data_IF_752853698027
#
_entry.id   IF_752853698027
#
_cell.length_a   1.000
_cell.length_b   1.000
_cell.length_c   1.000
_cell.angle_alpha   90.00
_cell.angle_beta   90.00
_cell.angle_gamma   90.00
#
_symmetry.space_group_name_H-M   'P 1'
#
loop_
_entity.id
_entity.type
_entity.pdbx_description
1 polymer ?
#
# COMPACT_ATOMS: atom_id res chain seq x y z
N UNK A 1 -19.58 -5.57 -4.83
CA UNK A 1 -19.76 -5.79 -6.19
C UNK A 1 -18.71 -6.68 -7.21
N UNK A 2 -17.20 -5.96 -6.93
CA UNK A 2 -16.88 -7.05 -7.52
C UNK A 2 -15.92 -8.69 -7.55
N UNK A 3 -16.12 -8.53 -6.11
CA UNK A 3 -16.53 -10.23 -5.25
C UNK A 3 -17.64 -11.03 -5.70
N UNK A 4 -19.24 -10.71 -5.53
CA UNK A 4 -20.23 -11.05 -5.76
C UNK A 4 -19.84 -11.61 -7.34
N UNK A 5 -19.52 -10.62 -8.39
CA UNK A 5 -19.13 -11.76 -9.41
C UNK A 5 -17.89 -12.52 -9.88
N UNK A 6 -17.61 -12.47 -8.66
CA UNK A 6 -16.37 -13.58 -8.72
C UNK A 6 -15.04 -13.18 -9.28
N UNK A 7 -14.81 -11.72 -9.34
CA UNK A 7 -14.09 -10.72 -9.92
C UNK A 7 -12.64 -11.21 -8.84
N UNK A 8 -11.16 -10.40 -9.54
CA UNK A 8 -10.32 -10.08 -8.54
C UNK A 8 -10.76 -8.77 -7.47
N UNK A 9 -10.61 -8.46 -6.37
CA UNK A 9 -10.74 -7.59 -5.90
C UNK A 9 -8.81 -7.02 -5.55
N UNK A 10 -8.57 -5.93 -6.69
CA UNK A 10 -7.16 -5.56 -5.96
C UNK A 10 -7.94 -4.48 -5.22
N UNK A 11 -7.90 -4.02 -3.93
CA UNK A 11 -7.63 -2.82 -3.21
C UNK A 11 -6.43 -1.62 -2.93
N UNK A 12 -6.91 -0.93 -3.20
CA UNK A 12 -5.66 0.18 -3.65
C UNK A 12 -5.36 0.92 -2.36
N UNK A 13 -4.52 1.53 -1.69
CA UNK A 13 -3.91 2.11 -0.87
C UNK A 13 -3.01 2.93 -1.65
N UNK A 14 -3.53 4.52 -1.41
CA UNK A 14 -2.82 5.50 -1.96
C UNK A 14 -1.69 6.55 -1.65
N UNK A 15 -0.46 6.32 -2.10
CA UNK A 15 0.70 6.60 -1.31
C UNK A 15 0.93 7.90 -1.29
N UNK A 16 1.40 8.88 -0.09
CA UNK A 16 1.49 10.08 -0.23
C UNK A 16 2.72 10.31 1.18
N UNK A 17 3.17 11.75 1.23
CA UNK A 17 4.10 11.54 2.17
C UNK A 17 5.49 11.47 1.88
N UNK A 18 6.09 11.00 3.26
CA UNK A 18 7.33 9.89 2.91
C UNK A 18 7.53 9.51 4.37
N UNK A 19 7.29 8.44 4.49
CA UNK A 19 7.39 7.23 5.57
C UNK A 19 8.67 7.43 6.12
N UNK A 20 9.60 8.00 6.14
CA UNK A 20 10.94 7.94 6.83
C UNK A 20 11.36 9.80 7.30
N UNK A 21 9.95 10.15 6.89
CA UNK A 21 10.24 11.87 7.09
C UNK A 21 9.34 11.77 8.66
N UNK A 22 10.01 11.69 10.16
CA UNK A 22 9.60 12.05 10.87
C UNK A 22 8.44 13.33 11.43
N UNK A 23 9.23 14.52 10.65
CA UNK A 23 8.22 16.04 11.05
C UNK A 23 6.96 15.77 10.25
N UNK A 24 6.64 14.42 9.40
CA UNK A 24 5.13 14.41 8.34
C UNK A 24 4.68 13.00 9.01
N UNK A 25 4.61 12.37 9.99
CA UNK A 25 4.16 11.32 10.91
C UNK A 25 2.85 11.10 10.98
N UNK A 26 1.89 11.57 10.10
CA UNK A 26 0.33 11.67 9.77
C UNK A 26 0.42 10.35 9.13
N UNK A 27 1.51 10.06 8.31
CA UNK A 27 1.25 9.27 6.93
C UNK A 27 2.45 8.32 7.10
N UNK A 28 3.04 7.54 8.31
CA UNK A 28 4.22 6.99 8.47
C UNK A 28 3.85 5.34 8.34
N UNK A 29 4.53 4.18 8.41
CA UNK A 29 4.72 2.91 8.29
C UNK A 29 3.21 2.26 8.72
N UNK A 30 3.12 2.48 10.07
CA UNK A 30 1.85 2.27 10.66
C UNK A 30 0.15 2.48 10.21
N UNK A 31 0.32 3.39 9.57
CA UNK A 31 -1.11 4.33 8.63
C UNK A 31 -1.44 2.65 7.40
N UNK A 32 -0.13 2.63 6.89
CA UNK A 32 -0.35 1.84 5.29
C UNK A 32 -0.03 0.52 6.10
N UNK A 33 0.26 -0.27 6.83
CA UNK A 33 0.26 -1.39 7.54
C UNK A 33 -1.43 -1.43 8.03
N UNK A 34 -1.64 -0.93 8.87
CA UNK A 34 -3.00 -0.94 9.63
C UNK A 34 -3.94 -0.93 8.09
N UNK A 35 -3.87 -0.04 7.25
CA UNK A 35 -4.93 0.11 6.06
C UNK A 35 -4.93 -1.71 4.98
N UNK A 36 -3.20 -2.20 5.06
CA UNK A 36 -3.50 -2.87 4.25
C UNK A 36 -4.04 -4.19 5.16
N UNK A 37 -4.06 -4.56 6.46
CA UNK A 37 -4.72 -5.43 7.31
C UNK A 37 -6.43 -5.09 7.61
N UNK A 38 -6.67 -3.86 7.27
CA UNK A 38 -8.30 -3.24 6.67
C UNK A 38 -9.17 -3.84 5.96
N UNK A 39 -8.40 -3.95 4.82
CA UNK A 39 -8.45 -3.86 3.25
C UNK A 39 -8.08 -5.90 3.43
N UNK A 40 -7.50 -6.32 3.65
CA UNK A 40 -7.55 -7.67 4.08
C UNK A 40 -8.82 -8.32 4.50
N UNK A 41 -9.00 -7.42 5.37
CA UNK A 41 -10.50 -7.87 6.25
C UNK A 41 -11.63 -7.63 5.63
N UNK A 42 -11.50 -6.45 4.67
CA UNK A 42 -12.84 -6.13 4.04
C UNK A 42 -12.94 -7.39 3.04
N UNK A 43 -12.49 -8.56 2.84
CA UNK A 43 -12.39 -9.14 1.27
C UNK A 43 -11.32 -9.09 -0.09
N UNK A 44 -10.33 -8.19 -0.06
CA UNK A 44 -9.36 -7.72 -0.54
C UNK A 44 -8.90 -9.14 -1.25
N UNK A 45 -8.31 -9.37 -2.74
CA UNK A 45 -7.55 -10.34 -2.61
C UNK A 45 -5.99 -10.11 -3.27
N UNK A 46 -5.83 -8.99 -3.18
CA UNK A 46 -4.78 -8.38 -3.65
C UNK A 46 -4.75 -7.01 -2.97
N UNK A 47 -3.37 -6.74 -2.60
CA UNK A 47 -3.16 -5.20 -2.04
C UNK A 47 -2.35 -4.34 -3.09
N UNK A 48 -3.20 -3.36 -3.55
CA UNK A 48 -2.32 -2.51 -4.36
C UNK A 48 -1.71 -1.26 -3.32
N UNK A 49 -0.27 -1.05 -3.70
CA UNK A 49 -0.34 0.32 -3.49
C UNK A 49 -0.01 1.29 -4.41
N UNK A 50 -0.37 2.29 -4.71
CA UNK A 50 -0.68 3.31 -5.65
C UNK A 50 0.20 4.72 -5.29
N UNK A 51 1.06 4.39 -6.02
CA UNK A 51 2.12 5.72 -5.69
C UNK A 51 1.41 6.77 -6.81
N UNK A 52 0.47 7.43 -7.13
CA UNK A 52 0.00 8.11 -8.35
C UNK A 52 0.48 9.48 -8.75
N UNK A 53 1.57 9.73 -7.90
CA UNK A 53 2.93 11.13 -7.96
C UNK A 53 4.14 11.29 -8.04
N UNK A 54 4.42 9.58 -8.35
CA UNK A 54 6.07 9.55 -8.01
C UNK A 54 6.68 9.84 -6.86
N UNK A 55 6.59 9.54 -5.38
CA UNK A 55 6.58 9.84 -4.17
C UNK A 55 7.58 9.15 -3.37
N UNK A 56 7.62 7.63 -4.14
CA UNK A 56 8.12 6.75 -3.05
C UNK A 56 9.26 6.54 -3.66
N UNK A 57 10.18 7.39 -2.78
CA UNK A 57 11.77 6.77 -2.99
C UNK A 57 12.53 5.00 -2.49
N UNK A 58 13.36 4.86 -3.10
CA UNK A 58 13.76 3.53 -2.90
C UNK A 58 13.84 3.30 -1.46
N UNK A 59 14.64 4.02 -0.75
CA UNK A 59 14.77 3.69 0.61
C UNK A 59 13.34 3.45 1.44
N UNK A 60 12.65 4.03 0.98
CA UNK A 60 11.04 3.80 1.62
C UNK A 60 10.64 2.68 1.19
N UNK A 61 10.63 2.64 0.00
CA UNK A 61 9.96 1.50 -0.87
C UNK A 61 10.33 0.20 0.10
N UNK A 62 11.81 -0.09 -0.19
CA UNK A 62 12.48 -1.38 0.71
C UNK A 62 11.65 -1.68 2.13
N UNK A 63 11.63 -0.56 2.65
CA UNK A 63 10.94 -0.56 4.35
C UNK A 63 9.43 -0.88 4.02
N UNK A 64 8.61 -0.46 3.58
CA UNK A 64 7.30 -0.43 3.16
C UNK A 64 6.85 -1.79 2.69
N UNK A 65 7.27 -1.79 1.74
CA UNK A 65 7.34 -3.49 1.10
C UNK A 65 7.41 -4.65 1.98
N UNK A 66 8.84 -4.75 2.99
CA UNK A 66 8.67 -5.52 3.69
C UNK A 66 8.11 -5.69 4.56
N UNK A 67 7.69 -4.55 5.03
CA UNK A 67 6.86 -4.19 6.49
C UNK A 67 4.63 -5.39 5.53
N UNK A 68 4.72 -4.49 4.82
CA UNK A 68 3.24 -4.85 4.39
C UNK A 68 3.51 -6.53 4.01
N UNK A 69 4.31 -7.40 3.51
CA UNK A 69 4.36 -8.40 3.69
C UNK A 69 4.46 -9.32 4.78
N UNK A 70 4.71 -8.64 5.61
CA UNK A 70 4.97 -9.28 7.24
C UNK A 70 3.52 -9.11 7.72
N UNK A 71 2.86 -8.12 7.18
CA UNK A 71 1.42 -7.80 7.65
C UNK A 71 0.19 -8.88 6.96
N UNK A 72 0.68 -8.80 5.51
CA UNK A 72 -0.13 -9.43 4.91
C UNK A 72 -0.19 -10.32 3.93
N UNK A 73 -0.37 -11.90 4.10
CA UNK A 73 -0.27 -13.16 3.04
C UNK A 73 -0.61 -12.85 1.66
N UNK A 74 -1.35 -11.50 1.17
CA UNK A 74 -2.21 -11.56 0.20
C UNK A 74 -0.74 -10.64 -0.51
N UNK A 75 -0.77 -10.92 -2.32
CA UNK A 75 0.00 -10.38 -2.94
C UNK A 75 -0.15 -8.85 -2.74
N UNK A 76 1.51 -8.28 -3.11
CA UNK A 76 0.96 -6.78 -3.13
C UNK A 76 1.49 -6.39 -4.81
N UNK A 77 1.11 -5.77 -4.90
CA UNK A 77 1.19 -4.84 -6.43
C UNK A 77 1.24 -3.40 -5.99
N UNK A 78 2.76 -3.21 -6.86
CA UNK A 78 2.78 -1.91 -6.94
C UNK A 78 2.71 -0.76 -8.16
N UNK A 79 2.03 0.20 -8.26
CA UNK A 79 2.44 1.45 -9.60
C UNK A 79 3.04 2.79 -8.55
N UNK A 80 3.32 2.85 -9.72
CA UNK A 80 3.81 4.86 -9.28
C UNK A 80 4.22 5.59 -10.73
N UNK A 81 4.59 6.17 -10.78
CA UNK A 81 4.92 7.28 -11.73
C UNK A 81 6.38 7.95 -12.09
N UNK A 82 7.04 8.15 -13.01
CA UNK A 82 8.27 8.45 -13.57
C UNK A 82 7.73 9.96 -13.50
N UNK A 83 7.66 10.65 -12.73
CA UNK A 83 7.93 12.08 -12.49
C UNK A 83 9.50 13.26 -12.01
N UNK A 84 9.85 12.09 -11.09
CA UNK A 84 11.15 12.65 -10.68
C UNK A 84 11.95 12.62 -11.24
#
# INVERSE_FOLDING_TARGET
AVGAEGKLIEAAICYTGDILDPARAKYDLKYYVTLAKELQAAGAHIIAVKDMAGLLKPAAARVLFKALREATDLPIHFHTHDTS
#
